data_IF_138857897420
#
_entry.id   IF_138857897420
#
_cell.length_a   1.000
_cell.length_b   1.000
_cell.length_c   1.000
_cell.angle_alpha   90.00
_cell.angle_beta   90.00
_cell.angle_gamma   90.00
#
_symmetry.space_group_name_H-M   'P 1'
#
loop_
_entity.id
_entity.type
_entity.pdbx_description
1 polymer ?
#
# COMPACT_ATOMS: atom_id res chain seq x y z
N UNK A 1 -26.54 8.29 42.60
CA UNK A 1 -25.63 9.07 42.11
C UNK A 1 -24.69 8.52 41.61
N UNK A 2 -24.78 7.87 40.69
CA UNK A 2 -23.67 7.50 39.81
C UNK A 2 -22.38 8.27 38.90
N UNK A 3 -21.63 8.37 39.20
CA UNK A 3 -20.26 9.07 38.59
C UNK A 3 -19.94 8.49 37.21
N UNK A 4 -20.33 9.72 36.05
CA UNK A 4 -19.61 9.26 34.96
C UNK A 4 -18.10 8.60 34.59
N UNK A 5 -17.71 7.62 33.81
CA UNK A 5 -16.61 7.21 33.69
C UNK A 5 -16.10 8.67 33.19
N UNK A 6 -14.94 8.96 33.31
CA UNK A 6 -14.13 9.85 32.60
C UNK A 6 -13.94 9.85 31.27
N UNK A 7 -13.75 11.18 30.29
CA UNK A 7 -13.89 10.94 28.77
C UNK A 7 -12.47 10.43 28.64
N UNK A 8 -12.43 9.08 28.36
CA UNK A 8 -11.18 9.00 27.84
C UNK A 8 -10.32 9.53 26.44
N UNK A 9 -9.97 10.53 26.47
CA UNK A 9 -9.46 10.80 25.43
C UNK A 9 -8.40 10.25 25.22
N UNK A 10 -7.80 9.41 24.05
CA UNK A 10 -6.73 8.87 23.50
C UNK A 10 -5.96 9.88 23.70
N UNK A 11 -4.63 9.48 25.07
CA UNK A 11 -3.34 10.18 24.66
C UNK A 11 -2.96 10.60 23.46
N UNK A 12 -2.58 12.31 23.44
CA UNK A 12 -2.26 12.55 22.02
C UNK A 12 -0.99 11.57 21.51
N UNK A 13 -0.81 11.14 20.44
CA UNK A 13 0.21 10.23 20.29
C UNK A 13 2.14 11.01 20.48
N UNK A 14 2.70 10.52 20.68
CA UNK A 14 3.65 10.88 21.04
C UNK A 14 4.76 11.15 19.54
N UNK A 15 5.24 12.58 19.40
CA UNK A 15 6.02 12.84 18.34
C UNK A 15 7.29 11.56 18.01
N UNK A 16 7.63 10.87 18.95
CA UNK A 16 8.73 9.84 18.63
C UNK A 16 7.69 8.59 18.07
N UNK A 17 6.20 8.44 18.15
CA UNK A 17 5.72 7.13 17.32
C UNK A 17 5.46 7.71 16.30
N UNK A 18 5.40 9.35 15.69
CA UNK A 18 4.73 9.60 14.96
C UNK A 18 5.67 9.56 13.06
N UNK A 19 6.91 9.74 14.31
CA UNK A 19 8.41 9.60 13.65
C UNK A 19 8.54 8.39 12.74
N UNK A 20 8.36 7.47 13.91
CA UNK A 20 8.50 5.87 13.21
C UNK A 20 7.53 5.75 12.07
N UNK A 21 6.08 6.10 12.29
CA UNK A 21 5.10 5.39 11.49
C UNK A 21 5.56 6.44 9.81
N UNK A 22 5.87 7.61 10.03
CA UNK A 22 6.27 8.68 8.87
C UNK A 22 7.73 7.61 8.17
N UNK A 23 8.63 7.16 9.28
CA UNK A 23 9.91 6.06 8.60
C UNK A 23 9.03 5.00 7.84
N UNK A 24 8.01 3.95 8.44
CA UNK A 24 7.70 3.16 8.02
C UNK A 24 7.09 3.27 7.10
N UNK A 25 6.39 4.53 6.54
CA UNK A 25 5.88 4.77 5.05
C UNK A 25 6.84 5.22 4.40
N UNK A 26 8.31 5.49 4.71
CA UNK A 26 9.21 5.82 3.88
C UNK A 26 9.65 4.40 3.19
N UNK A 27 9.79 3.90 4.13
CA UNK A 27 10.34 1.99 3.79
C UNK A 27 9.23 1.41 2.98
N UNK A 28 7.97 2.03 3.06
CA UNK A 28 7.35 1.19 1.58
C UNK A 28 7.48 1.92 0.67
N UNK A 29 7.46 3.27 0.73
CA UNK A 29 7.18 3.71 -0.61
C UNK A 29 9.01 3.62 -1.52
N UNK A 30 9.93 2.92 -0.89
CA UNK A 30 11.55 2.95 -1.08
C UNK A 30 11.14 1.46 -1.76
N UNK A 31 10.51 0.14 -0.66
CA UNK A 31 10.34 -0.67 -1.60
C UNK A 31 9.36 -0.60 -2.74
N UNK A 32 8.09 0.12 -2.64
CA UNK A 32 7.63 -0.11 -4.21
C UNK A 32 8.22 0.99 -4.93
N UNK A 33 9.49 1.78 -4.82
CA UNK A 33 10.09 2.32 -6.15
C UNK A 33 11.16 1.17 -6.73
N UNK A 34 11.60 0.01 -5.71
CA UNK A 34 12.56 -0.66 -5.99
C UNK A 34 11.68 -2.07 -7.14
N UNK A 35 10.29 -1.97 -6.82
CA UNK A 35 9.39 -3.11 -7.82
C UNK A 35 8.57 -2.10 -9.00
N UNK A 36 8.69 -0.95 -8.61
CA UNK A 36 8.46 -0.24 -10.51
C UNK A 36 9.70 -0.38 -11.17
N UNK A 37 10.57 -0.53 -10.56
CA UNK A 37 12.00 -0.42 -11.55
C UNK A 37 12.65 -1.64 -11.79
N UNK A 38 11.92 -2.73 -11.72
CA UNK A 38 12.21 -4.27 -11.65
C UNK A 38 11.11 -4.02 -12.70
N UNK A 39 9.75 -4.01 -12.51
CA UNK A 39 9.08 -4.00 -13.34
C UNK A 39 9.41 -2.89 -14.85
N UNK A 40 10.23 -2.03 -14.73
CA UNK A 40 10.52 -1.24 -15.72
C UNK A 40 11.81 -1.92 -16.36
N UNK A 41 12.40 -2.63 -15.75
CA UNK A 41 13.65 -2.93 -16.42
C UNK A 41 14.20 -4.38 -16.65
N UNK A 42 13.42 -5.26 -16.21
CA UNK A 42 13.16 -6.45 -16.31
C UNK A 42 12.22 -7.29 -17.06
N UNK A 43 11.70 -8.71 -17.33
CA UNK A 43 10.90 -9.16 -18.09
C UNK A 43 10.03 -9.32 -17.07
N UNK A 44 8.23 -9.10 -17.63
CA UNK A 44 7.29 -9.73 -16.53
C UNK A 44 7.37 -10.86 -16.25
N UNK A 45 7.88 -11.95 -17.27
CA UNK A 45 7.99 -13.34 -16.58
C UNK A 45 9.09 -13.79 -15.25
N UNK A 46 9.78 -12.48 -15.30
CA UNK A 46 11.26 -12.57 -14.38
C UNK A 46 10.91 -11.59 -13.22
N UNK A 47 9.58 -10.98 -13.03
CA UNK A 47 9.55 -10.36 -12.24
C UNK A 47 8.39 -10.63 -11.17
N UNK A 48 8.44 -10.12 -10.04
CA UNK A 48 7.64 -10.68 -8.69
C UNK A 48 6.05 -10.74 -9.11
N UNK A 49 5.85 -9.95 -9.90
CA UNK A 49 4.72 -9.72 -10.29
C UNK A 49 4.00 -10.43 -11.64
N UNK A 50 4.77 -11.43 -11.88
CA UNK A 50 4.14 -12.99 -12.85
C UNK A 50 3.41 -13.35 -12.42
N UNK A 51 2.77 -13.45 -11.39
CA UNK A 51 1.82 -14.68 -10.81
C UNK A 51 0.70 -13.35 -11.48
N UNK A 52 0.52 -12.13 -10.98
CA UNK A 52 -0.69 -11.00 -11.28
C UNK A 52 -0.84 -10.90 -12.63
N UNK A 53 0.17 -11.11 -13.64
CA UNK A 53 0.02 -10.43 -14.89
C UNK A 53 -0.54 -12.09 -15.32
N UNK A 54 0.27 -13.00 -15.33
CA UNK A 54 -0.48 -14.65 -15.66
C UNK A 54 -2.17 -14.51 -15.72
N UNK A 55 -2.16 -13.96 -14.19
CA UNK A 55 -3.89 -14.21 -13.71
C UNK A 55 -4.68 -13.18 -14.36
N UNK A 56 -4.28 -12.39 -14.58
CA UNK A 56 -4.96 -10.91 -15.33
C UNK A 56 -5.15 -11.23 -16.89
N UNK A 57 -4.27 -11.86 -17.67
CA UNK A 57 -3.93 -12.58 -19.39
C UNK A 57 -4.98 -13.76 -19.35
N UNK A 58 -4.77 -14.33 -18.25
CA UNK A 58 -5.41 -15.57 -18.24
C UNK A 58 -6.52 -15.87 -17.85
N UNK A 59 -7.14 -15.60 -16.96
CA UNK A 59 -8.78 -15.83 -16.59
C UNK A 59 -9.51 -15.67 -17.25
N UNK A 60 -10.57 -15.86 -16.77
CA UNK A 60 -12.14 -15.84 -17.70
C UNK A 60 -12.67 -14.37 -17.41
N UNK A 61 -12.92 -13.55 -17.63
CA UNK A 61 -13.54 -12.34 -17.46
C UNK A 61 -15.17 -12.06 -17.54
N UNK A 62 -15.57 -13.32 -17.78
CA UNK A 62 -17.08 -13.57 -17.81
C UNK A 62 -17.45 -14.14 -15.98
N UNK A 63 -16.08 -14.17 -15.37
CA UNK A 63 -16.25 -14.96 -14.13
C UNK A 63 -15.42 -14.16 -13.08
N UNK A 64 -14.19 -13.54 -13.58
CA UNK A 64 -13.41 -12.40 -12.77
C UNK A 64 -13.15 -11.74 -13.33
N UNK A 65 -13.63 -10.41 -13.39
CA UNK A 65 -13.38 -8.80 -13.80
C UNK A 65 -11.98 -8.59 -13.41
N UNK A 66 -11.28 -8.74 -11.93
CA UNK A 66 -10.28 -8.04 -11.54
C UNK A 66 -9.41 -9.15 -10.86
N UNK A 67 -8.01 -8.78 -10.74
CA UNK A 67 -7.34 -9.80 -10.34
C UNK A 67 -6.18 -8.63 -9.02
N UNK A 68 -5.94 -9.17 -8.05
CA UNK A 68 -5.10 -8.07 -7.34
C UNK A 68 -3.93 -8.82 -6.56
N UNK A 69 -2.60 -8.15 -6.29
CA UNK A 69 -2.12 -8.96 -5.66
C UNK A 69 -1.65 -7.69 -4.54
N UNK A 70 -1.63 -8.88 -2.93
CA UNK A 70 -1.28 -8.54 -2.08
C UNK A 70 0.33 -8.49 -1.54
N UNK A 71 0.59 -7.03 -1.39
CA UNK A 71 2.17 -6.33 -1.01
C UNK A 71 2.33 -6.15 0.14
N UNK A 72 3.26 -7.46 0.91
CA UNK A 72 3.90 -6.82 2.45
C UNK A 72 4.86 -5.92 1.78
N UNK A 73 5.55 -5.29 3.07
CA UNK A 73 7.14 -4.88 3.03
C UNK A 73 7.98 -5.32 4.46
N UNK A 74 8.17 -6.71 3.68
CA UNK A 74 9.35 -7.28 4.41
C UNK A 74 10.75 -6.92 4.30
N UNK A 75 11.15 -6.51 5.76
CA UNK A 75 12.60 -5.84 5.88
C UNK A 75 13.28 -4.65 4.76
N UNK A 76 12.19 -4.20 4.21
CA UNK A 76 12.52 -2.97 3.29
C UNK A 76 11.97 -3.53 1.92
N UNK A 77 11.89 -4.90 1.43
CA UNK A 77 11.41 -5.24 0.36
C UNK A 77 9.86 -5.32 0.42
N UNK A 78 9.48 -5.06 -0.99
CA UNK A 78 7.82 -5.56 -1.38
C UNK A 78 7.62 -7.06 -1.62
N UNK A 79 7.06 -7.74 -0.93
CA UNK A 79 6.92 -9.49 -1.16
C UNK A 79 5.98 -9.54 -1.70
N UNK A 80 5.13 -10.13 -3.20
CA UNK A 80 4.17 -10.12 -3.46
C UNK A 80 3.68 -11.64 -2.65
N UNK A 81 2.63 -11.93 -1.59
CA UNK A 81 2.60 -12.88 -0.40
C UNK A 81 1.07 -13.67 -1.02
N UNK A 82 0.21 -12.88 -1.59
CA UNK A 82 -0.63 -13.55 -2.32
C UNK A 82 -1.64 -12.65 -3.41
N UNK A 83 -2.41 -13.20 -4.91
CA UNK A 83 -2.52 -13.37 -5.54
C UNK A 83 -4.00 -13.54 -6.08
N UNK A 84 -4.98 -12.91 -5.71
CA UNK A 84 -6.81 -13.37 -6.07
C UNK A 84 -7.31 -12.34 -6.82
N UNK A 85 -8.40 -13.34 -7.15
CA UNK A 85 -9.74 -13.02 -8.13
C UNK A 85 -11.06 -12.81 -7.36
N UNK A 86 -11.74 -11.33 -8.38
CA UNK A 86 -13.06 -10.90 -7.38
C UNK A 86 -13.42 -11.36 -9.04
N UNK A 87 -14.75 -11.57 -9.00
CA UNK A 87 -15.91 -11.56 -9.86
C UNK A 87 -16.83 -9.92 -10.19
N UNK A 88 -17.07 -9.15 -9.17
CA UNK A 88 -17.50 -8.30 -8.84
C UNK A 88 -17.40 -7.63 -7.62
N UNK A 89 -17.17 -6.40 -6.68
CA UNK A 89 -17.17 -5.66 -5.52
C UNK A 89 -16.06 -5.56 -4.97
N UNK A 90 -15.92 -5.19 -3.44
CA UNK A 90 -14.65 -4.74 -3.09
C UNK A 90 -14.24 -5.88 -2.03
N UNK A 91 -12.91 -6.13 -1.75
CA UNK A 91 -12.17 -6.81 -1.13
C UNK A 91 -12.76 -6.66 0.26
N UNK A 92 -12.77 -8.20 1.05
CA UNK A 92 -13.47 -8.22 2.16
C UNK A 92 -12.08 -7.26 3.18
N UNK A 93 -12.73 -6.55 4.02
CA UNK A 93 -11.56 -5.61 4.88
C UNK A 93 -10.68 -6.72 5.91
N UNK A 94 -11.21 -7.64 6.19
CA UNK A 94 -10.04 -8.54 7.04
C UNK A 94 -9.08 -8.88 5.53
N UNK A 95 -9.37 -9.14 4.54
CA UNK A 95 -8.15 -9.68 3.55
C UNK A 95 -7.40 -8.45 3.43
N UNK A 96 -7.98 -7.10 3.49
CA UNK A 96 -6.53 -5.32 3.15
C UNK A 96 -6.17 -5.50 4.38
N UNK A 97 -6.98 -5.73 5.48
CA UNK A 97 -6.24 -5.24 6.96
C UNK A 97 -4.61 -5.96 6.98
N UNK A 98 -4.65 -7.37 6.48
CA UNK A 98 -3.62 -7.43 6.30
C UNK A 98 -2.30 -7.57 5.35
N UNK A 99 -2.10 -6.74 4.22
CA UNK A 99 -1.85 -6.31 3.34
C UNK A 99 -1.09 -4.88 3.65
N UNK A 100 0.13 -3.97 3.50
CA UNK A 100 0.92 -2.71 3.27
C UNK A 100 -0.06 -2.11 2.20
N UNK A 101 0.32 -3.08 0.96
CA UNK A 101 -0.30 -2.33 -0.94
C UNK A 101 -1.20 -3.38 -1.50
N UNK A 102 -2.15 -2.86 -2.20
CA UNK A 102 -3.12 -3.51 -2.83
C UNK A 102 -3.25 -3.11 -4.17
N UNK A 103 -2.39 -4.15 -5.08
CA UNK A 103 -2.46 -3.77 -6.68
C UNK A 103 -3.50 -4.31 -7.95
N UNK A 104 -4.64 -3.73 -7.66
CA UNK A 104 -5.91 -4.33 -8.18
C UNK A 104 -6.03 -3.64 -9.60
N UNK A 105 -5.86 -4.91 -10.86
CA UNK A 105 -5.95 -4.13 -12.42
C UNK A 105 -6.96 -5.21 -12.92
N UNK A 106 -7.61 -4.78 -14.40
CA UNK A 106 -8.86 -5.28 -14.72
C UNK A 106 -8.22 -6.60 -15.38
N UNK A 107 -8.49 -8.18 -15.47
CA UNK A 107 -8.66 -8.99 -16.16
C UNK A 107 -9.22 -8.80 -18.01
N UNK A 108 -7.75 -8.80 -18.30
CA UNK A 108 -7.94 -8.50 -20.04
C UNK A 108 -6.97 -9.94 -20.73
N UNK A 109 -8.14 -10.70 -21.48
CA UNK A 109 -7.69 -11.49 -22.10
C UNK A 109 -6.35 -11.16 -23.60
N UNK A 110 -5.37 -11.33 -23.00
CA UNK A 110 -4.05 -10.40 -24.31
C UNK A 110 -3.81 -9.19 -24.19
N UNK A 111 -3.90 -9.08 -22.56
CA UNK A 111 -3.28 -7.94 -22.35
C UNK A 111 -2.07 -7.92 -22.19
N UNK A 112 -1.22 -6.98 -22.50
CA UNK A 112 0.55 -7.21 -23.25
C UNK A 112 1.21 -6.31 -22.07
N UNK A 113 2.29 -7.06 -21.81
CA UNK A 113 3.19 -7.39 -21.30
C UNK A 113 3.58 -4.95 -20.80
N UNK A 114 4.10 -4.80 -21.89
CA UNK A 114 3.97 -3.43 -21.44
C UNK A 114 2.99 -2.66 -21.06
N UNK A 115 1.70 -2.84 -21.62
CA UNK A 115 0.34 -2.45 -20.88
C UNK A 115 0.43 -2.78 -19.31
N UNK A 116 0.26 -3.69 -19.02
CA UNK A 116 0.78 -4.70 -18.14
C UNK A 116 1.30 -3.77 -17.06
N UNK A 117 2.64 -3.49 -17.67
CA UNK A 117 4.00 -2.62 -16.46
C UNK A 117 3.30 -1.02 -16.46
N UNK A 118 2.69 -0.56 -17.59
CA UNK A 118 1.94 0.86 -17.66
C UNK A 118 1.65 0.70 -16.53
N UNK A 119 -0.31 -0.32 -16.41
CA UNK A 119 -0.94 -0.04 -15.52
C UNK A 119 -0.69 -0.12 -14.14
N UNK A 120 0.15 -1.54 -13.43
CA UNK A 120 0.47 -1.81 -12.75
C UNK A 120 1.30 -0.51 -12.23
N UNK A 121 2.34 0.22 -12.83
CA UNK A 121 3.47 0.69 -12.47
C UNK A 121 2.71 2.53 -12.42
N UNK A 122 1.77 2.76 -12.77
CA UNK A 122 1.02 3.76 -12.97
C UNK A 122 0.21 3.27 -10.93
N UNK A 123 -0.42 2.25 -10.79
CA UNK A 123 -0.73 2.45 -9.57
C UNK A 123 0.08 2.14 -8.18
N UNK A 124 1.04 1.32 -8.46
CA UNK A 124 2.29 1.66 -7.55
C UNK A 124 2.77 2.99 -6.99
N UNK A 125 2.74 3.97 -8.80
CA UNK A 125 2.70 5.35 -8.28
C UNK A 125 1.90 6.60 -7.80
N UNK A 126 0.50 5.79 -7.92
CA UNK A 126 -0.58 6.29 -6.50
C UNK A 126 -0.53 6.09 -5.27
N UNK A 127 -0.11 4.66 -5.37
CA UNK A 127 0.29 4.53 -3.79
C UNK A 127 1.00 4.91 -2.85
N UNK A 128 2.49 4.83 -4.11
CA UNK A 128 3.49 5.93 -3.48
C UNK A 128 3.61 7.31 -2.97
N UNK A 129 2.35 7.61 -3.89
CA UNK A 129 2.12 9.40 -3.56
C UNK A 129 1.12 9.22 -2.59
N UNK A 130 0.23 8.46 -2.10
CA UNK A 130 -0.47 8.28 -0.90
C UNK A 130 0.47 8.20 0.65
N UNK A 131 1.59 6.73 0.42
CA UNK A 131 2.67 6.71 1.59
C UNK A 131 3.05 8.18 1.60
N UNK A 132 3.71 8.68 0.73
CA UNK A 132 4.80 9.97 0.88
C UNK A 132 3.70 11.25 1.43
N UNK A 133 2.34 11.35 1.02
CA UNK A 133 1.50 12.22 1.50
C UNK A 133 1.34 12.19 3.46
N UNK A 134 1.24 10.84 3.76
CA UNK A 134 0.72 10.22 5.03
C UNK A 134 2.67 10.55 5.76
N UNK A 135 3.29 10.11 5.09
CA UNK A 135 4.73 10.00 6.04
C UNK A 135 5.01 12.01 6.24
N UNK A 136 4.65 12.52 5.31
CA UNK A 136 4.62 14.20 5.59
C UNK A 136 3.80 14.80 6.59
N UNK A 137 2.43 14.12 6.75
CA UNK A 137 1.58 14.49 7.64
C UNK A 137 2.05 13.94 9.11
N UNK A 138 2.25 12.70 9.00
CA UNK A 138 2.83 12.20 10.18
C UNK A 138 3.66 12.96 11.02
N UNK A 139 5.16 13.57 10.05
CA UNK A 139 6.50 14.51 10.28
C UNK A 139 6.31 15.60 10.87
N UNK A 140 4.65 16.54 9.99
CA UNK A 140 4.05 17.55 10.43
C UNK A 140 3.39 17.78 11.80
N UNK A 141 2.81 16.71 12.03
CA UNK A 141 2.42 16.54 13.33
C UNK A 141 3.03 16.81 14.59
N UNK A 142 4.33 15.73 14.23
CA UNK A 142 5.27 15.49 15.08
C UNK A 142 6.35 16.77 15.65
N UNK A 143 6.46 17.43 14.61
CA UNK A 143 7.11 19.27 14.64
C UNK A 143 5.76 20.25 15.52
N UNK A 144 4.69 19.86 15.17
CA UNK A 144 3.69 20.97 15.70
C UNK A 144 3.52 20.56 17.19
N UNK A 145 3.73 19.44 17.50
CA UNK A 145 3.53 18.53 19.16
C UNK A 145 4.84 19.27 19.66
N UNK A 146 6.08 19.10 19.34
CA UNK A 146 7.20 19.27 19.95
C UNK A 146 7.22 20.91 20.26
N UNK A 147 6.55 21.54 19.34
CA UNK A 147 6.86 23.09 19.09
C UNK A 147 6.09 23.77 20.17
N UNK A 148 4.28 22.60 20.38
CA UNK A 148 3.80 23.12 21.13
C UNK A 148 4.08 22.93 22.58
N UNK A 149 5.08 22.02 23.01
CA UNK A 149 5.81 21.81 24.07
C UNK A 149 6.75 22.33 24.86
N UNK A 150 7.30 22.92 23.55
CA UNK A 150 8.67 23.68 23.88
C UNK A 150 7.91 25.22 24.38
N UNK A 151 6.79 25.94 23.70
CA UNK A 151 5.98 26.91 23.60
C UNK A 151 5.48 27.14 25.65
N UNK A 152 4.77 25.37 25.62
CA UNK A 152 4.30 25.52 27.01
C UNK A 152 5.33 25.49 28.09
N UNK A 153 6.76 26.12 28.25
CA UNK A 153 7.82 25.74 29.13
C UNK A 153 8.58 27.00 29.18
#
# INVERSE_FOLDING_TARGET
>A
MTPQPDSGGDPDPDPADLRAEAAEYEETVDALEELVVELRDESVRESRLEGLFDEATTSNPNIWNIVTAFIDIEDGEAVVTDESKLAQGKWAPEIVDDCDVMVTIDVQRGLMPDDFKYLVGKKLQDEMDEFRERAAKARQRAADLESAADDAQ
#
